data_IF_347866258122
#
_entry.id   IF_347866258122
#
_cell.length_a   1.000
_cell.length_b   1.000
_cell.length_c   1.000
_cell.angle_alpha   90.00
_cell.angle_beta   90.00
_cell.angle_gamma   90.00
#
_symmetry.space_group_name_H-M   'P 1'
#
loop_
_entity.id
_entity.type
_entity.pdbx_description
1 polymer ?
#
# COMPACT_ATOMS: atom_id res chain seq x y z
N UNK A 1 0.73 13.80 -7.47
CA UNK A 1 1.58 14.31 -6.45
C UNK A 1 1.54 13.57 -5.52
N UNK A 2 2.64 13.15 -4.23
CA UNK A 2 2.04 12.22 -3.20
C UNK A 2 1.68 13.16 -1.68
N UNK A 3 1.07 13.27 -0.79
CA UNK A 3 1.19 14.29 0.31
C UNK A 3 1.16 13.01 1.56
N UNK A 4 1.85 13.56 2.13
CA UNK A 4 1.61 12.47 3.47
C UNK A 4 1.20 13.21 4.91
N UNK A 5 0.62 12.59 5.47
CA UNK A 5 0.12 13.20 6.49
C UNK A 5 0.10 12.69 8.27
N UNK A 6 0.64 13.20 9.09
CA UNK A 6 0.67 12.59 10.45
C UNK A 6 -0.52 13.21 11.38
N UNK A 7 -0.51 13.07 12.85
CA UNK A 7 -1.62 13.66 13.21
C UNK A 7 -1.86 14.99 13.47
N UNK A 8 -0.61 15.78 13.69
CA UNK A 8 -1.16 17.20 13.26
C UNK A 8 -1.40 17.44 11.34
N UNK A 9 -1.75 16.93 10.46
CA UNK A 9 -1.74 16.96 9.24
C UNK A 9 -0.49 17.17 8.59
N UNK A 10 -1.07 17.18 7.70
CA UNK A 10 -0.09 17.46 6.20
C UNK A 10 1.55 17.85 6.37
N UNK A 11 2.62 17.07 6.23
CA UNK A 11 3.13 17.45 6.42
C UNK A 11 3.97 19.04 5.40
N UNK A 12 4.27 19.75 5.96
CA UNK A 12 4.63 20.94 5.60
C UNK A 12 6.00 22.01 5.89
N UNK A 13 7.10 22.09 4.53
CA UNK A 13 7.93 22.81 5.33
C UNK A 13 7.87 23.84 6.19
N UNK A 14 6.54 24.36 6.36
CA UNK A 14 6.09 25.21 7.24
C UNK A 14 6.03 24.81 8.68
N UNK A 15 6.20 23.64 9.02
CA UNK A 15 6.25 22.82 10.61
C UNK A 15 7.67 22.94 10.80
N UNK A 16 7.89 23.13 12.07
CA UNK A 16 8.88 22.76 12.86
C UNK A 16 9.29 21.78 13.39
N UNK A 17 8.42 20.47 13.83
CA UNK A 17 8.14 19.23 14.24
C UNK A 17 8.38 18.45 13.68
N UNK A 18 9.27 18.12 12.56
CA UNK A 18 9.03 17.53 11.83
C UNK A 18 10.80 16.99 12.10
N UNK A 19 10.94 15.19 11.82
CA UNK A 19 11.73 14.91 12.09
C UNK A 19 12.61 14.72 11.01
N UNK A 20 13.71 13.80 10.53
CA UNK A 20 14.58 13.80 9.11
C UNK A 20 14.06 13.00 8.24
N UNK A 21 12.87 11.58 8.62
CA UNK A 21 12.83 10.86 7.46
C UNK A 21 11.32 11.46 7.02
N UNK A 22 10.61 12.68 7.86
CA UNK A 22 9.47 13.11 7.15
C UNK A 22 9.64 14.64 6.39
N UNK A 23 10.64 15.04 6.57
CA UNK A 23 11.34 16.31 6.27
C UNK A 23 11.51 15.92 4.40
N UNK A 24 11.94 14.63 4.45
CA UNK A 24 11.92 13.92 2.76
C UNK A 24 10.62 14.04 2.00
N UNK A 25 9.76 14.60 2.79
CA UNK A 25 8.35 13.88 2.17
C UNK A 25 7.44 15.35 2.36
N UNK A 26 8.38 16.46 3.07
CA UNK A 26 7.57 17.49 3.36
C UNK A 26 6.78 18.46 1.81
N UNK A 27 5.95 19.34 1.59
CA UNK A 27 5.42 19.60 1.27
C UNK A 27 5.17 21.22 0.94
N UNK A 28 5.13 22.31 0.32
CA UNK A 28 4.85 23.60 0.30
C UNK A 28 3.51 23.87 0.90
N UNK A 29 2.49 22.69 0.35
CA UNK A 29 1.08 23.24 1.07
C UNK A 29 1.10 22.54 3.01
N UNK A 30 -0.19 22.93 3.28
CA UNK A 30 -0.51 22.66 4.52
C UNK A 30 -2.15 22.52 4.84
N UNK A 31 -2.16 22.26 5.91
CA UNK A 31 -3.64 22.14 6.18
C UNK A 31 -3.92 20.65 6.95
N UNK A 32 -4.99 20.11 6.88
CA UNK A 32 -5.54 18.73 7.69
C UNK A 32 -5.43 17.84 6.95
N UNK A 33 -6.06 16.42 7.23
CA UNK A 33 -6.82 15.34 6.66
C UNK A 33 -7.62 15.43 5.13
N UNK A 34 -8.33 16.39 5.66
CA UNK A 34 -9.61 16.65 5.00
C UNK A 34 -9.08 17.23 3.30
N UNK A 35 -8.17 18.20 3.58
CA UNK A 35 -7.47 19.16 2.80
C UNK A 35 -6.69 18.21 1.87
N UNK A 36 -5.85 17.75 2.32
CA UNK A 36 -5.30 16.21 1.83
C UNK A 36 -5.85 15.60 1.04
N UNK A 37 -7.27 15.20 1.24
CA UNK A 37 -8.07 13.86 0.62
C UNK A 37 -8.47 14.80 -0.35
N UNK A 38 -9.09 16.44 -0.09
CA UNK A 38 -10.18 16.73 -1.72
C UNK A 38 -9.08 16.49 -2.91
N UNK A 39 -10.02 16.02 -3.85
CA UNK A 39 -9.63 15.99 -4.85
C UNK A 39 -8.71 14.65 -4.89
N UNK A 40 -8.38 13.83 -4.19
CA UNK A 40 -7.25 12.96 -4.35
C UNK A 40 -7.65 11.75 -4.85
N UNK A 41 -7.32 11.24 -5.73
CA UNK A 41 -7.33 10.05 -6.64
C UNK A 41 -6.86 8.92 -5.88
N UNK A 42 -6.27 8.74 -4.51
CA UNK A 42 -5.56 7.11 -3.73
C UNK A 42 -5.86 7.97 -2.51
N UNK A 43 -6.39 7.12 -1.58
CA UNK A 43 -6.16 7.50 0.16
C UNK A 43 -5.66 6.02 0.18
N UNK A 44 -3.99 6.08 0.90
CA UNK A 44 -4.05 4.88 1.72
C UNK A 44 -3.72 5.32 3.07
N UNK A 45 -4.15 4.82 3.99
CA UNK A 45 -4.48 4.93 5.72
C UNK A 45 -3.58 3.69 6.07
N UNK A 46 -2.51 4.42 7.40
CA UNK A 46 -1.55 3.16 7.72
C UNK A 46 -1.54 3.95 9.20
N UNK A 47 -2.54 4.27 9.74
CA UNK A 47 -2.51 4.87 10.72
C UNK A 47 -3.03 4.87 11.63
N UNK A 48 -4.48 5.27 11.99
CA UNK A 48 -5.22 5.05 13.53
C UNK A 48 -6.95 5.25 12.99
N UNK A 49 -7.61 4.37 13.94
CA UNK A 49 -9.02 3.73 13.79
C UNK A 49 -9.80 5.24 13.51
N UNK A 50 -10.49 5.63 12.60
CA UNK A 50 -11.71 6.22 12.27
C UNK A 50 -11.21 7.73 12.86
N UNK A 51 -10.29 7.75 11.86
CA UNK A 51 -9.98 9.14 11.34
C UNK A 51 -10.21 9.69 10.39
N UNK A 52 -11.14 8.77 9.38
CA UNK A 52 -11.25 9.37 7.90
C UNK A 52 -13.00 9.01 8.01
N UNK A 53 -13.54 10.29 7.66
CA UNK A 53 -15.24 10.36 7.29
C UNK A 53 -15.69 10.24 6.00
N UNK A 54 -16.99 10.40 6.39
CA UNK A 54 -17.67 9.79 4.64
C UNK A 54 -17.76 11.33 3.86
N UNK A 55 -17.52 12.48 4.49
CA UNK A 55 -17.51 13.77 3.71
C UNK A 55 -15.98 13.96 3.04
N UNK A 56 -14.99 13.05 3.74
CA UNK A 56 -13.96 13.16 3.23
C UNK A 56 -13.81 12.46 2.04
N UNK A 57 -14.18 11.13 2.34
CA UNK A 57 -14.60 10.06 1.08
C UNK A 57 -14.97 10.66 -0.16
N UNK A 58 -16.04 12.03 0.08
CA UNK A 58 -16.81 12.37 -0.88
C UNK A 58 -16.50 13.44 -1.47
N UNK A 59 -15.62 14.29 -0.78
CA UNK A 59 -14.59 15.53 -1.71
C UNK A 59 -13.33 14.82 -2.48
N UNK A 60 -13.10 13.30 -2.57
CA UNK A 60 -12.16 12.98 -3.54
C UNK A 60 -12.25 12.93 -4.91
N UNK A 61 -11.23 12.67 -5.18
CA UNK A 61 -11.81 12.57 -7.23
C UNK A 61 -12.74 11.62 -7.62
N UNK A 62 -13.06 11.43 -8.71
CA UNK A 62 -14.28 10.65 -8.86
C UNK A 62 -13.50 9.48 -9.24
N UNK A 63 -14.37 8.34 -8.66
CA UNK A 63 -13.88 6.92 -9.00
C UNK A 63 -12.53 6.36 -7.71
N UNK A 64 -12.71 7.32 -6.55
CA UNK A 64 -12.08 6.91 -5.67
C UNK A 64 -11.24 5.48 -5.65
N UNK A 65 -10.02 5.68 -5.19
CA UNK A 65 -9.45 4.20 -4.23
C UNK A 65 -8.85 4.41 -2.87
N UNK A 66 -9.43 3.89 -2.50
CA UNK A 66 -9.50 4.04 -0.46
C UNK A 66 -9.09 2.76 0.44
N UNK A 67 -7.28 2.39 0.51
CA UNK A 67 -7.06 1.82 1.43
C UNK A 67 -7.10 2.06 3.34
N UNK A 68 -7.79 1.58 3.46
CA UNK A 68 -8.09 1.78 5.24
C UNK A 68 -7.51 0.76 5.92
N UNK A 69 -5.85 0.63 5.92
CA UNK A 69 -5.16 -0.70 6.54
C UNK A 69 -5.20 -0.65 8.00
N UNK A 70 -5.98 0.56 8.69
CA UNK A 70 -5.48 0.12 10.67
C UNK A 70 -6.23 -0.99 10.67
N UNK A 71 -5.32 -1.63 11.68
CA UNK A 71 -6.44 -3.03 12.73
C UNK A 71 -6.37 -2.60 14.02
N UNK A 72 -7.47 -3.04 14.62
CA UNK A 72 -7.97 -4.01 13.90
C UNK A 72 -9.53 -3.49 13.16
N UNK A 73 -9.50 -2.19 13.97
CA UNK A 73 -10.23 -1.00 13.33
C UNK A 73 -10.18 -0.27 12.27
N UNK A 74 -10.73 -0.22 11.04
CA UNK A 74 -9.72 1.04 9.97
C UNK A 74 -9.59 2.13 10.20
N UNK A 75 -9.26 2.90 9.37
CA UNK A 75 -9.28 4.94 9.03
C UNK A 75 -11.47 4.87 8.99
N UNK A 76 -11.33 3.75 8.10
CA UNK A 76 -13.13 4.21 8.04
C UNK A 76 -13.88 2.89 7.57
N UNK A 77 -14.62 2.65 7.74
CA UNK A 77 -15.31 1.17 7.79
C UNK A 77 -16.13 0.91 6.41
N UNK A 78 -15.86 0.13 5.25
CA UNK A 78 -16.08 -0.27 4.35
C UNK A 78 -17.75 0.55 3.90
N UNK A 79 -18.43 -0.19 5.01
CA UNK A 79 -19.59 -0.22 4.83
C UNK A 79 -20.25 1.04 4.38
N UNK A 80 -19.74 2.05 5.20
CA UNK A 80 -19.82 3.26 5.06
C UNK A 80 -19.77 4.32 3.50
N UNK A 81 -18.97 3.26 2.62
CA UNK A 81 -18.32 4.16 1.46
C UNK A 81 -18.66 3.33 0.60
N UNK A 82 -19.28 2.07 0.84
CA UNK A 82 -19.52 0.97 -0.46
C UNK A 82 -19.63 1.66 -1.84
N UNK A 83 -20.58 2.57 -1.88
CA UNK A 83 -21.05 3.00 -3.30
C UNK A 83 -20.09 4.05 -3.40
N UNK A 84 -19.30 4.61 -3.03
CA UNK A 84 -18.52 6.16 -3.39
C UNK A 84 -17.01 5.67 -3.72
N UNK A 85 -16.20 4.80 -3.70
CA UNK A 85 -15.41 4.07 -4.12
C UNK A 85 -15.03 3.76 -5.04
N UNK A 86 -14.33 3.56 -6.02
CA UNK A 86 -14.06 2.68 -7.04
C UNK A 86 -13.31 1.17 -6.25
N UNK A 87 -12.48 1.13 -5.85
CA UNK A 87 -11.93 0.59 -5.40
C UNK A 87 -11.79 0.60 -3.11
N UNK A 88 -12.17 -0.57 -3.11
CA UNK A 88 -12.10 -0.44 -1.26
C UNK A 88 -11.27 -1.45 -0.41
N UNK A 89 -9.92 -1.34 -0.15
CA UNK A 89 -9.08 -2.40 0.33
C UNK A 89 -8.89 -2.15 1.91
N UNK A 90 -8.68 -3.07 2.77
CA UNK A 90 -8.56 -3.49 4.35
C UNK A 90 -7.32 -3.86 4.46
N UNK A 91 -6.71 -4.40 6.16
CA UNK A 91 -5.98 -5.18 6.41
C UNK A 91 -6.91 -6.33 6.92
N UNK A 92 -8.10 -6.37 7.28
CA UNK A 92 -8.91 -7.40 7.61
C UNK A 92 -9.32 -8.49 6.50
N UNK A 93 -9.31 -9.80 6.95
CA UNK A 93 -9.86 -10.72 6.42
C UNK A 93 -11.22 -11.02 6.12
N UNK A 94 -12.04 -9.95 6.82
CA UNK A 94 -13.53 -10.64 6.62
C UNK A 94 -14.06 -9.92 5.28
N UNK A 95 -13.39 -8.79 4.65
CA UNK A 95 -13.38 -7.73 3.31
C UNK A 95 -12.52 -8.67 2.24
N UNK A 96 -13.26 -8.00 0.97
CA UNK A 96 -12.52 -8.05 -0.36
C UNK A 96 -11.04 -7.34 -0.20
N UNK A 97 -10.33 -7.68 -1.18
CA UNK A 97 -9.11 -7.15 -1.18
C UNK A 97 -8.62 -7.00 -0.06
N UNK A 98 -8.11 -8.09 0.36
CA UNK A 98 -7.32 -8.14 2.04
C UNK A 98 -5.87 -7.48 1.42
N UNK A 99 -5.47 -6.75 2.13
CA UNK A 99 -3.94 -6.22 2.04
C UNK A 99 -3.13 -6.98 2.94
N UNK A 100 -2.00 -8.17 2.88
CA UNK A 100 -1.37 -8.71 4.14
C UNK A 100 0.15 -9.05 3.18
N UNK A 101 0.52 -8.73 4.53
CA UNK A 101 2.28 -9.05 4.44
C UNK A 101 2.52 -10.66 3.93
N UNK A 102 1.86 -11.48 4.52
CA UNK A 102 1.98 -12.76 3.88
C UNK A 102 1.88 -12.88 2.74
N UNK A 103 1.39 -12.59 1.83
CA UNK A 103 1.79 -11.79 0.01
C UNK A 103 3.09 -11.47 -0.32
N UNK A 104 3.58 -11.28 0.71
CA UNK A 104 5.42 -10.49 0.38
C UNK A 104 6.67 -11.24 0.81
N UNK A 105 6.36 -11.30 2.50
CA UNK A 105 7.53 -11.14 3.24
C UNK A 105 8.06 -13.34 3.25
N UNK A 106 7.44 -14.00 2.87
CA UNK A 106 7.69 -15.61 2.40
C UNK A 106 8.39 -15.57 1.20
N UNK A 107 7.75 -15.44 0.11
CA UNK A 107 8.77 -15.01 -1.25
C UNK A 107 9.94 -14.50 -1.05
N UNK A 108 9.99 -13.21 -0.46
CA UNK A 108 10.70 -11.89 -0.20
C UNK A 108 11.98 -13.08 0.23
N UNK A 109 11.87 -13.39 1.27
CA UNK A 109 12.88 -13.82 2.28
C UNK A 109 13.34 -15.24 1.43
N UNK A 110 12.37 -16.06 0.79
CA UNK A 110 12.84 -17.48 0.49
C UNK A 110 13.40 -16.94 -1.29
N UNK A 111 13.46 -15.77 -1.95
CA UNK A 111 13.90 -15.59 -3.05
C UNK A 111 15.69 -15.11 -2.79
N UNK A 112 15.69 -14.04 -1.48
CA UNK A 112 16.94 -13.73 -1.45
C UNK A 112 18.17 -14.53 -0.85
N UNK A 113 17.30 -15.86 0.01
CA UNK A 113 18.15 -16.89 0.64
C UNK A 113 18.74 -18.08 -0.55
N UNK A 114 17.70 -18.28 -1.26
CA UNK A 114 18.11 -19.03 -2.59
C UNK A 114 18.62 -18.82 -3.48
N UNK A 115 19.10 -17.40 -3.39
CA UNK A 115 20.02 -16.76 -4.12
C UNK A 115 21.41 -15.89 -3.51
N UNK A 116 21.22 -16.12 -1.81
CA UNK A 116 22.47 -15.76 -1.36
C UNK A 116 22.65 -14.22 -1.22
N UNK A 117 21.55 -13.74 -1.73
CA UNK A 117 21.86 -12.12 -1.30
C UNK A 117 22.41 -11.66 0.06
N UNK A 118 23.03 -10.42 -0.51
CA UNK A 118 23.56 -9.82 0.35
C UNK A 118 22.81 -8.71 1.45
N UNK A 119 22.28 -8.46 0.83
CA UNK A 119 21.45 -7.36 1.21
C UNK A 119 19.92 -7.57 0.27
N UNK A 120 18.83 -6.67 0.75
CA UNK A 120 17.64 -6.62 0.37
C UNK A 120 17.39 -5.44 -0.44
N UNK A 121 17.37 -5.12 -1.79
CA UNK A 121 17.70 -3.85 -2.30
C UNK A 121 15.91 -3.11 -2.41
N UNK A 122 15.54 -1.98 -3.02
CA UNK A 122 14.23 -1.03 -3.15
C UNK A 122 13.87 -2.00 -4.60
N UNK A 123 14.74 -2.49 -5.77
CA UNK A 123 14.56 -3.25 -6.24
C UNK A 123 13.81 -4.54 -6.03
N UNK A 124 13.89 -5.45 -5.43
CA UNK A 124 13.37 -6.60 -4.86
C UNK A 124 12.08 -6.72 -4.09
N UNK A 125 11.61 -5.23 -3.86
CA UNK A 125 10.28 -4.96 -3.16
C UNK A 125 9.90 -4.53 -4.65
N UNK A 126 9.93 -4.26 -5.24
CA UNK A 126 9.34 -3.37 -6.69
C UNK A 126 8.97 -4.85 -7.32
N UNK A 127 9.93 -5.55 -7.71
CA UNK A 127 9.81 -6.93 -8.39
C UNK A 127 8.70 -7.75 -7.66
N UNK A 128 8.65 -7.79 -6.20
CA UNK A 128 7.68 -8.77 -5.66
C UNK A 128 6.94 -8.22 -5.88
N UNK A 129 6.41 -6.33 -5.59
CA UNK A 129 5.35 -6.22 -6.19
C UNK A 129 4.29 -6.31 -7.04
N UNK A 130 5.29 -6.22 -8.19
CA UNK A 130 5.25 -6.25 -9.53
C UNK A 130 4.20 -7.89 -9.96
N UNK A 131 5.46 -9.00 -9.20
CA UNK A 131 4.93 -10.29 -8.87
C UNK A 131 3.60 -10.63 -8.72
N UNK A 132 3.37 -9.87 -7.59
CA UNK A 132 1.74 -10.25 -6.83
C UNK A 132 1.15 -9.88 -7.76
N UNK A 133 0.87 -8.91 -8.12
CA UNK A 133 0.08 -8.32 -8.97
C UNK A 133 -0.08 -8.46 -10.61
N UNK A 134 0.85 -9.01 -11.23
CA UNK A 134 0.62 -9.93 -11.94
C UNK A 134 -0.18 -11.49 -11.75
N UNK A 135 -0.21 -12.12 -10.76
CA UNK A 135 -1.40 -13.64 -10.52
C UNK A 135 -2.48 -12.82 -10.83
N UNK A 136 -3.20 -11.78 -10.74
CA UNK A 136 -4.16 -11.31 -11.14
C UNK A 136 -4.61 -11.13 -12.30
N UNK A 137 -5.24 -11.97 -12.92
CA UNK A 137 -5.45 -11.71 -14.47
C UNK A 137 -6.10 -10.43 -14.86
N UNK A 138 -6.12 -9.50 -15.67
CA UNK A 138 -6.75 -8.57 -16.24
C UNK A 138 -8.68 -8.74 -16.50
N UNK A 139 -8.39 -9.95 -16.65
CA UNK A 139 -10.16 -10.22 -16.72
C UNK A 139 -10.78 -10.90 -15.74
N UNK A 140 -10.06 -10.81 -14.78
CA UNK A 140 -10.55 -11.24 -13.54
C UNK A 140 -10.73 -9.75 -12.55
N UNK A 141 -10.23 -8.90 -12.73
CA UNK A 141 -9.98 -7.43 -12.02
C UNK A 141 -11.57 -6.96 -11.68
N UNK A 142 -11.87 -6.99 -10.69
CA UNK A 142 -13.28 -6.59 -10.31
C UNK A 142 -12.57 -5.42 -9.40
N UNK A 143 -13.99 -4.33 -8.58
CA UNK A 143 -13.60 -3.88 -7.44
C UNK A 143 -13.22 -4.25 -6.57
N UNK A 144 -13.55 -5.73 -6.25
CA UNK A 144 -13.80 -6.54 -4.83
C UNK A 144 -12.55 -7.66 -5.47
N UNK A 145 -11.59 -7.48 -6.25
CA UNK A 145 -10.67 -7.92 -7.14
C UNK A 145 -9.57 -7.80 -7.52
N UNK A 146 -8.60 -7.14 -6.61
CA UNK A 146 -8.01 -6.47 -6.85
C UNK A 146 -6.08 -7.02 -6.41
N UNK A 147 -6.29 -7.75 -5.17
CA UNK A 147 -4.79 -8.60 -5.10
C UNK A 147 -5.09 -10.04 -5.13
N UNK A 148 -4.32 -10.88 -5.32
CA UNK A 148 -4.78 -12.28 -4.78
C UNK A 148 -4.94 -12.94 -3.50
N UNK A 149 -5.90 -13.85 -3.12
CA UNK A 149 -6.29 -14.61 -1.84
C UNK A 149 -4.50 -14.83 -0.57
N UNK A 150 -4.65 -14.49 0.25
CA UNK A 150 -3.73 -14.82 0.67
C UNK A 150 -2.88 -16.52 1.43
N UNK A 151 -4.21 -17.14 -0.01
CA UNK A 151 -4.00 -18.40 0.44
C UNK A 151 -3.60 -19.06 -0.62
N UNK A 152 -3.17 -18.32 -1.74
CA UNK A 152 -2.70 -18.32 -3.09
C UNK A 152 -1.31 -19.07 -3.15
N UNK A 153 -1.04 -20.43 -3.20
CA UNK A 153 -0.18 -20.91 -3.35
C UNK A 153 0.82 -20.78 -4.60
N UNK A 154 0.41 -19.91 -5.10
CA UNK A 154 1.52 -19.18 -6.67
C UNK A 154 2.41 -18.05 -5.83
N UNK A 155 1.57 -17.15 -4.74
CA UNK A 155 2.51 -15.73 -4.51
C UNK A 155 3.79 -16.20 -4.01
N UNK A 156 4.02 -17.67 -3.07
CA UNK A 156 5.34 -17.02 -2.65
C UNK A 156 6.26 -17.83 -3.44
N UNK A 157 6.04 -18.95 -4.77
CA UNK A 157 6.84 -18.65 -5.48
C UNK A 157 7.36 -18.02 -6.23
N UNK A 158 5.97 -17.03 -7.01
CA UNK A 158 6.26 -16.16 -7.84
C UNK A 158 7.42 -14.75 -7.87
N UNK A 159 6.72 -14.65 -5.88
CA UNK A 159 8.11 -13.68 -5.10
C UNK A 159 8.91 -13.88 -4.96
N UNK A 160 9.18 -15.34 -5.14
CA UNK A 160 10.57 -15.68 -4.77
C UNK A 160 11.32 -15.45 -5.93
N UNK A 161 10.81 -15.74 -7.12
CA UNK A 161 11.21 -15.92 -8.47
C UNK A 161 11.67 -14.59 -8.62
N UNK A 162 10.86 -13.60 -8.76
CA UNK A 162 10.88 -11.78 -8.62
C UNK A 162 12.26 -11.54 -7.77
N UNK A 163 12.00 -11.72 -6.87
CA UNK A 163 13.13 -11.08 -6.16
C UNK A 163 14.48 -11.74 -6.24
N UNK A 164 14.75 -12.68 -6.31
CA UNK A 164 16.17 -13.57 -7.08
C UNK A 164 16.22 -13.04 -8.25
N UNK A 165 16.11 -12.83 -9.12
CA UNK A 165 16.02 -11.82 -10.61
C UNK A 165 16.26 -10.70 -10.09
N UNK A 166 15.50 -10.00 -9.52
CA UNK A 166 16.24 -8.38 -8.82
C UNK A 166 17.50 -8.78 -8.41
N UNK A 167 17.53 -9.28 -7.16
CA UNK A 167 19.03 -9.47 -6.77
C UNK A 167 20.11 -9.98 -7.77
N UNK A 168 19.89 -10.85 -8.66
CA UNK A 168 20.78 -10.78 -10.19
C UNK A 168 21.06 -9.57 -10.28
N UNK A 169 20.50 -9.02 -11.00
CA UNK A 169 20.57 -7.92 -11.53
C UNK A 169 21.05 -6.53 -11.16
N UNK A 170 20.99 -6.31 -9.83
CA UNK A 170 21.33 -5.30 -8.74
C UNK A 170 22.86 -5.95 -8.22
N UNK A 171 23.24 -7.04 -8.29
CA UNK A 171 24.82 -7.72 -8.28
C UNK A 171 24.74 -7.95 -7.10
N UNK A 172 23.75 -8.16 -6.14
CA UNK A 172 23.71 -8.36 -4.65
C UNK A 172 23.68 -9.92 -4.48
N UNK A 173 23.29 -10.15 -5.54
CA UNK A 173 23.10 -12.40 -5.42
C UNK A 173 24.87 -12.41 -5.68
N UNK A 174 24.87 -13.81 -4.64
CA UNK A 174 26.16 -15.31 -4.79
C UNK A 174 25.79 -16.20 -5.59
N UNK A 175 24.80 -16.81 -6.13
CA UNK A 175 24.43 -17.72 -6.77
C UNK A 175 23.52 -17.18 -8.04
#
# INVERSE_FOLDING_TARGET
AIVLCDSKGILSHSRDDLNPQKLEFAVEESGTLADAMAGADIFLGVSAPGVVSVEMVASMAADPIVFAMANPIPEIQPELVTDKVAVMATGRSDYPNQINNVLAFPGVLRGALDCRAQEITPSMYLEAAYAIAALVNPHELTREHIIPSVFDERVAAAVASAVKHAARVDGVARK
#
